data_IF_675651983737
#
_entry.id   IF_675651983737
#
_cell.length_a   1.000
_cell.length_b   1.000
_cell.length_c   1.000
_cell.angle_alpha   90.00
_cell.angle_beta   90.00
_cell.angle_gamma   90.00
#
_symmetry.space_group_name_H-M   'P 1'
#
loop_
_entity.id
_entity.type
_entity.pdbx_description
1 polymer ?
#
# COMPACT_ATOMS: atom_id res chain seq x y z
N UNK A 1 -6.70 -16.40 -14.12
CA UNK A 1 -5.56 -16.97 -15.36
C UNK A 1 -5.57 -16.73 -16.73
N UNK A 2 -7.10 -17.60 -17.37
CA UNK A 2 -7.51 -16.84 -18.72
C UNK A 2 -7.95 -15.29 -19.34
N UNK A 3 -8.03 -14.90 -18.39
CA UNK A 3 -8.03 -13.83 -19.06
C UNK A 3 -6.47 -12.46 -18.77
N UNK A 4 -5.63 -12.58 -18.35
CA UNK A 4 -4.35 -12.61 -18.84
C UNK A 4 -3.75 -12.92 -20.16
N UNK A 5 -4.06 -14.43 -20.29
CA UNK A 5 -3.47 -14.82 -21.88
C UNK A 5 -4.08 -14.09 -22.72
N UNK A 6 -5.45 -13.37 -22.69
CA UNK A 6 -6.65 -12.57 -23.61
C UNK A 6 -5.59 -11.36 -23.73
N UNK A 7 -5.02 -10.43 -22.54
CA UNK A 7 -4.41 -9.29 -23.30
C UNK A 7 -3.02 -9.10 -23.66
N UNK A 8 -2.74 -10.22 -23.68
CA UNK A 8 -0.92 -11.04 -24.04
C UNK A 8 -1.01 -11.51 -25.45
N UNK A 9 -2.77 -11.23 -26.38
CA UNK A 9 -2.95 -11.39 -27.38
C UNK A 9 -2.52 -10.09 -29.08
N UNK A 10 -2.39 -9.01 -27.85
CA UNK A 10 -2.07 -7.85 -28.37
C UNK A 10 -0.74 -7.34 -28.42
N UNK A 11 0.24 -7.16 -29.15
CA UNK A 11 1.27 -6.88 -29.48
C UNK A 11 1.52 -5.38 -28.72
N UNK A 12 0.66 -4.85 -28.94
CA UNK A 12 0.32 -3.01 -28.34
C UNK A 12 0.34 -3.43 -27.06
N UNK A 13 -0.50 -4.01 -26.14
CA UNK A 13 -0.72 -3.98 -24.74
C UNK A 13 0.70 -4.93 -23.64
N UNK A 14 1.49 -5.76 -24.33
CA UNK A 14 2.62 -6.09 -24.35
C UNK A 14 3.85 -5.23 -23.98
N UNK A 15 3.82 -4.09 -25.04
CA UNK A 15 4.44 -3.17 -25.50
C UNK A 15 4.17 -2.25 -23.88
N UNK A 16 2.90 -1.93 -24.17
CA UNK A 16 2.64 -1.04 -22.91
C UNK A 16 3.20 -1.05 -21.71
N UNK A 17 2.74 -2.31 -21.64
CA UNK A 17 2.86 -3.09 -20.17
C UNK A 17 4.75 -2.96 -19.47
N UNK A 18 4.72 -3.51 -20.75
CA UNK A 18 6.58 -3.14 -20.52
C UNK A 18 7.54 -2.02 -20.52
N UNK A 19 6.92 -1.30 -20.89
CA UNK A 19 6.76 0.45 -20.74
C UNK A 19 6.55 1.22 -19.85
N UNK A 20 4.94 0.48 -19.33
CA UNK A 20 5.24 0.71 -17.58
C UNK A 20 6.07 0.50 -16.43
N UNK A 21 6.39 -1.10 -16.89
CA UNK A 21 7.29 -1.56 -15.63
C UNK A 21 8.76 -0.77 -16.03
N UNK A 22 9.35 -0.40 -17.22
CA UNK A 22 10.24 0.39 -16.79
C UNK A 22 10.11 1.76 -16.79
N UNK A 23 9.09 2.87 -16.75
CA UNK A 23 8.86 3.43 -15.84
C UNK A 23 8.70 3.28 -14.96
N UNK A 24 8.14 2.31 -13.94
CA UNK A 24 8.13 1.95 -12.49
C UNK A 24 9.89 1.68 -12.05
N UNK A 25 10.63 1.47 -12.83
CA UNK A 25 12.06 1.41 -12.82
C UNK A 25 12.79 2.70 -12.63
N UNK A 26 12.17 3.46 -13.61
CA UNK A 26 12.96 5.13 -13.26
C UNK A 26 12.54 5.49 -12.69
N UNK A 27 11.58 5.45 -12.02
CA UNK A 27 11.47 6.14 -10.43
C UNK A 27 11.23 5.58 -9.31
N UNK A 28 12.50 5.01 -8.86
CA UNK A 28 12.76 3.82 -7.25
C UNK A 28 12.36 5.04 -6.07
N UNK A 29 13.01 6.46 -6.61
CA UNK A 29 13.55 7.02 -5.65
C UNK A 29 11.84 7.77 -4.54
N UNK A 30 11.30 8.28 -6.10
CA UNK A 30 9.48 8.45 -5.69
C UNK A 30 8.62 7.46 -4.98
N UNK A 31 9.15 6.46 -5.43
CA UNK A 31 8.36 5.06 -4.63
C UNK A 31 8.93 5.29 -3.19
N UNK A 32 10.33 5.38 -2.87
CA UNK A 32 10.73 5.46 -1.88
C UNK A 32 10.33 6.41 -0.90
N UNK A 33 10.43 7.59 -1.14
CA UNK A 33 9.56 8.99 -0.53
C UNK A 33 8.27 8.19 0.29
N UNK A 34 6.99 8.04 -1.01
CA UNK A 34 5.65 7.37 -0.70
C UNK A 34 6.13 6.44 0.55
N UNK A 35 6.90 5.43 0.27
CA UNK A 35 7.27 4.48 1.48
C UNK A 35 7.90 5.11 3.05
N UNK A 36 8.62 6.26 2.99
CA UNK A 36 9.19 6.71 4.10
C UNK A 36 8.26 7.77 4.54
N UNK A 37 7.50 8.53 4.17
CA UNK A 37 6.00 8.67 4.29
C UNK A 37 4.68 7.65 5.25
N UNK A 38 5.06 6.99 4.82
CA UNK A 38 4.19 5.63 5.12
C UNK A 38 4.72 5.29 6.47
N UNK A 39 5.79 5.53 6.65
CA UNK A 39 6.77 4.94 7.87
C UNK A 39 6.98 5.53 8.87
N UNK A 40 7.07 7.22 8.89
CA UNK A 40 6.99 8.33 9.79
C UNK A 40 5.50 8.37 10.17
N UNK A 41 4.43 8.29 9.00
CA UNK A 41 3.31 8.13 9.88
C UNK A 41 2.58 7.29 10.49
N UNK A 42 2.66 5.87 10.40
CA UNK A 42 2.62 4.36 10.65
C UNK A 42 2.73 4.81 12.30
N UNK A 43 4.66 5.19 12.50
CA UNK A 43 5.23 5.14 13.44
C UNK A 43 4.77 6.28 14.64
N UNK A 44 4.18 7.07 13.94
CA UNK A 44 3.58 8.74 14.75
C UNK A 44 2.00 7.84 15.59
N UNK A 45 1.47 7.06 14.20
CA UNK A 45 -0.26 6.80 14.82
C UNK A 45 0.41 5.75 15.54
N UNK A 46 1.28 4.56 15.85
CA UNK A 46 1.43 3.75 16.75
C UNK A 46 2.04 4.54 17.93
N UNK A 47 2.47 5.06 17.72
CA UNK A 47 2.58 6.07 19.39
C UNK A 47 1.92 6.88 19.90
N UNK A 48 1.02 7.31 19.00
CA UNK A 48 -0.21 8.48 19.08
C UNK A 48 -1.53 7.40 19.68
N UNK A 49 -2.19 6.84 19.07
CA UNK A 49 -2.77 5.68 19.24
C UNK A 49 -2.91 4.30 19.67
N UNK A 50 -1.81 3.94 19.54
CA UNK A 50 -1.52 2.17 19.90
C UNK A 50 -1.61 1.99 21.15
N UNK A 51 -2.59 3.15 21.92
CA UNK A 51 -3.08 2.28 23.59
C UNK A 51 -4.26 2.76 23.77
N UNK A 52 -5.15 3.33 22.47
CA UNK A 52 -6.60 3.07 21.96
C UNK A 52 -6.94 1.89 22.40
N UNK A 53 -7.69 1.52 23.51
CA UNK A 53 -8.87 0.62 23.73
C UNK A 53 -9.85 -0.32 22.45
N UNK A 54 -9.43 -1.09 21.73
CA UNK A 54 -10.41 -1.57 20.73
C UNK A 54 -11.72 -1.69 20.95
N UNK A 55 -12.58 -0.98 20.48
CA UNK A 55 -14.02 -1.41 20.98
C UNK A 55 -14.47 -2.07 18.92
N UNK A 56 -15.37 -3.02 19.24
CA UNK A 56 -15.65 -3.28 17.82
C UNK A 56 -16.96 -2.84 17.34
N UNK A 57 -17.57 -1.84 17.96
CA UNK A 57 -18.75 -0.68 17.81
C UNK A 57 -18.12 0.21 17.49
N UNK A 58 -16.65 0.55 17.40
CA UNK A 58 -16.15 2.03 17.07
C UNK A 58 -15.03 1.78 15.31
N UNK A 59 -14.67 2.77 15.22
CA UNK A 59 -13.84 3.09 13.72
C UNK A 59 -12.37 2.20 14.46
N UNK A 60 -12.61 2.09 15.72
CA UNK A 60 -10.79 1.56 15.78
C UNK A 60 -11.16 0.03 16.34
N UNK A 61 -10.92 -0.46 15.83
CA UNK A 61 -11.54 -2.67 15.80
C UNK A 61 -10.28 -2.96 15.50
N UNK A 62 -10.14 -4.54 15.91
CA UNK A 62 -9.28 -5.48 15.74
C UNK A 62 -8.84 -5.59 14.10
N UNK A 63 -9.27 -5.26 13.03
CA UNK A 63 -8.81 -4.63 11.95
C UNK A 63 -8.35 -3.41 11.10
N UNK A 64 -8.59 -2.23 12.26
CA UNK A 64 -8.41 -1.00 11.80
C UNK A 64 -7.55 -0.54 13.01
N UNK A 65 -6.70 -0.24 13.49
CA UNK A 65 -5.88 -0.18 14.88
C UNK A 65 -4.10 0.27 14.56
N UNK A 66 -3.76 0.81 15.42
CA UNK A 66 -2.24 1.33 15.81
C UNK A 66 -1.77 0.57 15.86
N UNK A 67 -1.83 -1.03 16.99
CA UNK A 67 -1.27 -1.49 17.84
C UNK A 67 0.32 -1.91 16.90
N UNK A 68 -0.01 -2.55 15.63
CA UNK A 68 1.16 -2.73 14.84
C UNK A 68 1.67 -2.45 13.73
N UNK A 69 2.61 -2.16 13.06
CA UNK A 69 3.03 -1.85 11.99
C UNK A 69 2.45 -1.94 10.32
N UNK A 70 1.85 -3.49 10.50
CA UNK A 70 1.77 -3.63 9.21
C UNK A 70 -0.19 -3.15 9.60
N UNK A 71 -0.84 -2.94 10.96
CA UNK A 71 -1.73 -2.49 10.37
C UNK A 71 -1.96 -1.27 10.35
N UNK A 72 -0.87 -0.48 11.11
CA UNK A 72 -1.07 0.86 10.95
C UNK A 72 -0.78 1.19 9.59
N UNK A 73 -0.11 0.68 8.73
CA UNK A 73 0.52 1.22 7.22
C UNK A 73 -0.86 0.82 6.43
N UNK A 74 -1.61 -0.29 6.73
CA UNK A 74 -2.84 -0.76 5.61
C UNK A 74 -3.50 0.49 6.29
N UNK A 75 -3.84 0.82 7.64
CA UNK A 75 -5.05 1.83 8.12
C UNK A 75 -4.74 3.30 7.42
N UNK A 76 -3.54 3.96 7.08
CA UNK A 76 -3.22 4.65 6.23
C UNK A 76 -2.96 4.52 4.68
N UNK A 77 -2.96 3.64 4.41
CA UNK A 77 -3.49 2.93 2.94
C UNK A 77 -4.82 2.94 2.70
N UNK A 78 -5.72 3.03 3.54
CA UNK A 78 -7.04 2.97 3.69
C UNK A 78 -7.93 3.90 3.04
#
# INVERSE_FOLDING_TARGET
>A
MRLVKLLSRGEGIRTLLWTFIKSFQALPYVALLIVMLFFIYAVIGMQMFGKIALRDNSQINRNNNFQTFPQATLLLFR
#
